data_IF_223718957884
#
_entry.id   IF_223718957884
#
_cell.length_a   1.000
_cell.length_b   1.000
_cell.length_c   1.000
_cell.angle_alpha   90.00
_cell.angle_beta   90.00
_cell.angle_gamma   90.00
#
_symmetry.space_group_name_H-M   'P 1'
#
loop_
_entity.id
_entity.type
_entity.pdbx_description
1 polymer ?
#
# COMPACT_ATOMS: atom_id res chain seq x y z
N UNK A 1 10.78 13.51 -12.22
CA UNK A 1 9.09 13.22 -12.39
C UNK A 1 8.62 13.53 -10.92
N UNK A 2 8.31 13.85 -9.71
CA UNK A 2 7.90 14.78 -8.95
C UNK A 2 8.46 16.30 -9.27
N UNK A 3 8.78 16.98 -9.81
CA UNK A 3 9.01 18.48 -10.49
C UNK A 3 7.89 19.15 -10.99
N UNK A 4 7.49 17.57 -12.21
CA UNK A 4 6.48 18.10 -13.01
C UNK A 4 5.31 17.31 -12.14
N UNK A 5 4.93 16.98 -11.26
CA UNK A 5 3.70 15.99 -11.07
C UNK A 5 2.50 17.46 -10.33
N UNK A 6 2.95 18.15 -9.89
CA UNK A 6 1.96 19.48 -9.67
C UNK A 6 1.66 19.60 -10.79
N UNK A 7 1.89 20.17 -11.95
CA UNK A 7 1.77 20.68 -13.26
C UNK A 7 0.52 19.61 -13.92
N UNK A 8 0.54 18.13 -13.82
CA UNK A 8 -0.05 17.08 -14.14
C UNK A 8 -1.29 16.78 -13.26
N UNK A 9 -1.51 17.41 -11.74
CA UNK A 9 -2.20 17.14 -10.95
C UNK A 9 -3.54 18.15 -11.68
N UNK A 10 -5.18 17.64 -12.21
CA UNK A 10 -6.39 18.94 -12.26
C UNK A 10 -6.27 19.43 -11.10
N UNK A 11 -6.85 20.25 -11.02
CA UNK A 11 -7.62 21.70 -10.24
C UNK A 11 -8.72 20.89 -9.56
N UNK A 12 -9.49 20.68 -10.82
CA UNK A 12 -10.56 19.68 -10.14
C UNK A 12 -11.01 18.47 -10.95
N UNK A 13 -11.73 17.65 -10.23
CA UNK A 13 -12.39 16.48 -10.77
C UNK A 13 -11.55 15.54 -10.29
N UNK A 14 -11.26 14.02 -11.11
CA UNK A 14 -10.88 12.80 -10.79
C UNK A 14 -9.29 13.29 -11.54
N UNK A 15 -8.18 12.62 -10.91
CA UNK A 15 -6.83 12.41 -11.69
C UNK A 15 -6.75 11.55 -13.00
N UNK A 16 -7.23 11.56 -13.98
CA UNK A 16 -7.16 10.71 -14.73
C UNK A 16 -6.44 10.07 -15.82
N UNK A 17 -5.19 11.34 -15.57
CA UNK A 17 -4.01 11.21 -16.35
C UNK A 17 -3.13 10.05 -15.16
N UNK A 18 -2.93 10.41 -13.32
CA UNK A 18 -2.52 9.32 -12.92
C UNK A 18 -3.26 7.47 -12.39
N UNK A 19 -4.76 7.93 -12.97
CA UNK A 19 -5.36 6.38 -13.45
C UNK A 19 -4.94 5.98 -14.35
N UNK A 20 -4.96 6.92 -15.32
CA UNK A 20 -4.59 5.87 -17.12
C UNK A 20 -2.65 5.58 -16.61
N UNK A 21 -1.95 6.21 -15.92
CA UNK A 21 -0.91 6.06 -15.94
C UNK A 21 -0.83 4.52 -15.48
N UNK A 22 -1.07 4.29 -14.04
CA UNK A 22 -1.63 3.15 -13.02
C UNK A 22 -1.96 2.60 -13.69
N UNK A 23 -2.87 2.35 -14.69
CA UNK A 23 -3.19 1.12 -15.41
C UNK A 23 -2.51 0.81 -16.31
N UNK A 24 -1.72 1.54 -17.05
CA UNK A 24 -0.70 0.97 -18.11
C UNK A 24 0.53 0.51 -17.51
N UNK A 25 1.01 1.41 -16.05
CA UNK A 25 2.34 0.69 -15.24
C UNK A 25 2.00 -1.20 -14.93
N UNK A 26 0.86 -1.29 -14.47
CA UNK A 26 0.55 -2.32 -13.89
C UNK A 26 0.49 -3.31 -15.17
N UNK A 27 -0.68 -2.95 -16.03
CA UNK A 27 0.02 -4.02 -17.46
C UNK A 27 0.99 -4.15 -17.74
N UNK A 28 2.01 -3.17 -17.67
CA UNK A 28 3.28 -3.85 -18.85
C UNK A 28 4.21 -4.55 -17.34
N UNK A 29 3.83 -4.18 -16.01
CA UNK A 29 4.69 -4.79 -14.87
C UNK A 29 3.98 -6.76 -14.82
N UNK A 30 2.84 -7.00 -14.93
CA UNK A 30 2.05 -8.00 -15.82
C UNK A 30 2.93 -9.04 -16.83
N UNK A 31 2.99 -8.17 -17.63
CA UNK A 31 3.06 -8.36 -18.91
C UNK A 31 5.10 -8.69 -19.31
N UNK A 32 5.24 -8.03 -18.27
CA UNK A 32 6.75 -8.03 -17.91
C UNK A 32 7.47 -9.65 -17.42
N UNK A 33 8.57 -9.54 -16.66
CA UNK A 33 9.26 -11.10 -16.44
C UNK A 33 9.73 -10.59 -15.23
N UNK A 34 9.00 -9.75 -13.94
CA UNK A 34 8.94 -8.74 -13.05
C UNK A 34 8.29 -10.16 -11.76
N UNK A 35 9.48 -10.11 -11.18
CA UNK A 35 8.85 -11.36 -10.00
C UNK A 35 8.45 -11.13 -8.91
N UNK A 36 7.89 -9.68 -8.68
CA UNK A 36 7.55 -8.93 -7.64
C UNK A 36 7.40 -7.68 -7.78
N UNK A 37 5.85 -7.79 -7.41
CA UNK A 37 5.26 -6.29 -7.57
C UNK A 37 5.03 -5.53 -6.33
N UNK A 38 4.94 -4.25 -5.89
CA UNK A 38 4.75 -3.71 -4.57
C UNK A 38 3.79 -2.79 -5.31
N UNK A 39 2.39 -2.82 -4.63
CA UNK A 39 1.56 -1.78 -4.16
C UNK A 39 1.50 -1.21 -3.51
N UNK A 40 1.89 0.08 -3.15
CA UNK A 40 2.22 0.68 -1.84
C UNK A 40 1.21 2.04 -2.11
N UNK A 41 0.50 1.75 -1.25
CA UNK A 41 -0.76 3.08 -1.23
C UNK A 41 -1.59 2.49 -0.37
N UNK A 42 -2.37 3.56 0.71
CA UNK A 42 -3.14 3.52 1.69
C UNK A 42 -4.31 2.51 1.67
N UNK A 43 -5.09 2.03 0.81
CA UNK A 43 -5.61 0.47 0.52
C UNK A 43 -6.48 0.83 1.69
N UNK A 44 -7.52 1.58 1.70
CA UNK A 44 -8.03 1.50 2.85
C UNK A 44 -9.43 0.94 3.05
N UNK A 45 -9.58 0.48 2.06
CA UNK A 45 -11.23 -0.11 1.61
C UNK A 45 -10.96 -1.87 1.36
N UNK A 46 -11.81 -2.53 1.36
CA UNK A 46 -12.05 -3.66 0.92
C UNK A 46 -12.21 -3.76 -0.34
N UNK A 47 -13.70 -2.83 -1.17
CA UNK A 47 -13.60 -2.77 -2.50
C UNK A 47 -12.27 -2.23 -2.94
N UNK A 48 -11.74 -1.42 -3.02
CA UNK A 48 -10.91 -0.80 -3.44
C UNK A 48 -9.49 -1.60 -3.36
N UNK A 49 -9.24 -2.41 -2.27
CA UNK A 49 -8.09 -3.40 -2.56
C UNK A 49 -8.49 -4.76 -3.09
N UNK A 50 -9.52 -5.05 -3.36
CA UNK A 50 -10.53 -6.32 -4.63
C UNK A 50 -9.92 -5.53 -5.82
N UNK A 51 -10.38 -4.23 -5.88
CA UNK A 51 -10.26 -3.51 -7.45
C UNK A 51 -9.08 -3.74 -8.01
N UNK A 52 -8.14 -3.62 -6.83
CA UNK A 52 -6.44 -3.25 -7.07
C UNK A 52 -5.87 -4.68 -7.38
N UNK A 53 -6.21 -5.68 -7.09
CA UNK A 53 -6.31 -6.95 -7.32
C UNK A 53 -6.38 -7.98 -8.47
N UNK A 54 -7.86 -7.08 -8.74
CA UNK A 54 -8.22 -7.96 -9.73
C UNK A 54 -7.41 -8.29 -11.12
N UNK A 55 -6.93 -7.32 -11.39
CA UNK A 55 -6.09 -7.76 -12.88
C UNK A 55 -4.79 -8.22 -12.69
N UNK A 56 -4.63 -9.19 -11.43
CA UNK A 56 -3.21 -10.17 -11.23
C UNK A 56 -3.77 -11.48 -10.99
N UNK A 57 -4.01 -12.52 -11.95
CA UNK A 57 -4.33 -13.80 -11.96
C UNK A 57 -3.76 -14.61 -10.59
N UNK A 58 -4.33 -15.51 -9.85
CA UNK A 58 -3.94 -16.10 -9.09
C UNK A 58 -3.63 -17.39 -9.46
N UNK A 59 -3.29 -17.50 -10.69
CA UNK A 59 -2.37 -18.72 -11.42
C UNK A 59 -1.20 -18.45 -11.56
N UNK A 60 -1.01 -16.68 -11.42
CA UNK A 60 0.17 -16.40 -12.15
C UNK A 60 0.87 -15.52 -10.98
N UNK A 61 0.18 -15.19 -10.43
CA UNK A 61 0.61 -13.95 -9.00
C UNK A 61 0.45 -14.92 -7.89
N UNK A 62 1.16 -14.86 -6.83
CA UNK A 62 0.69 -15.02 -5.04
C UNK A 62 0.51 -13.88 -4.51
N UNK A 63 -0.69 -13.31 -4.10
CA UNK A 63 -0.73 -11.96 -3.48
C UNK A 63 -0.65 -11.98 -1.76
N UNK A 64 0.28 -11.26 -1.41
CA UNK A 64 0.33 -10.68 0.04
C UNK A 64 -0.10 -9.39 0.82
N UNK A 65 -1.48 -9.82 1.42
CA UNK A 65 -1.76 -8.38 2.24
C UNK A 65 -1.00 -7.92 3.04
N UNK A 66 0.11 -6.44 3.10
CA UNK A 66 0.34 -6.41 4.13
C UNK A 66 -0.16 -5.38 4.85
N UNK A 67 -0.58 -5.74 6.12
CA UNK A 67 -2.05 -4.82 7.28
C UNK A 67 -1.05 -4.17 8.52
N UNK A 68 -0.65 -2.89 7.61
CA UNK A 68 -0.26 -1.69 9.24
C UNK A 68 -0.86 -1.74 10.36
N UNK A 69 -1.69 -2.46 10.99
CA UNK A 69 -1.97 -2.15 12.22
C UNK A 69 -1.45 -1.24 13.08
N UNK A 70 -1.15 -0.18 13.29
CA UNK A 70 -0.06 -0.04 14.10
C UNK A 70 -1.14 0.90 15.19
N UNK A 71 -0.69 1.08 16.87
CA UNK A 71 -1.36 1.61 17.22
C UNK A 71 -1.49 3.36 16.83
N UNK A 72 -2.71 4.19 17.17
CA UNK A 72 -3.12 5.16 16.59
C UNK A 72 -2.26 6.85 16.99
N UNK A 73 -1.61 6.32 18.36
CA UNK A 73 -0.76 7.07 19.06
C UNK A 73 0.47 7.14 18.05
N UNK A 74 0.95 5.56 17.60
CA UNK A 74 2.35 5.85 16.80
C UNK A 74 2.40 6.41 15.45
N UNK A 75 0.59 6.42 14.93
CA UNK A 75 0.97 7.28 13.84
C UNK A 75 0.22 8.50 13.71
N UNK A 76 -0.72 9.00 14.83
CA UNK A 76 -0.27 10.41 15.08
C UNK A 76 1.26 10.98 15.23
N UNK A 77 1.91 10.61 16.10
CA UNK A 77 3.16 11.05 16.38
C UNK A 77 3.90 10.80 15.14
N UNK A 78 3.73 10.19 14.27
CA UNK A 78 4.64 9.91 13.01
C UNK A 78 4.18 11.25 11.94
N UNK A 79 2.50 11.27 12.05
CA UNK A 79 2.24 12.25 10.76
C UNK A 79 2.33 13.49 12.01
N UNK A 80 3.00 14.02 12.94
CA UNK A 80 3.09 15.65 13.77
C UNK A 80 4.48 15.06 13.38
N UNK A 81 5.29 14.62 13.43
CA UNK A 81 6.68 14.88 13.35
C UNK A 81 7.24 14.96 11.63
N UNK A 82 5.96 14.47 10.51
CA UNK A 82 6.79 14.25 9.65
C UNK A 82 7.40 15.25 8.88
N UNK A 83 8.95 15.07 7.85
CA UNK A 83 9.32 15.80 7.55
C UNK A 83 9.35 16.18 5.69
N UNK A 84 7.88 15.10 5.24
CA UNK A 84 7.60 15.77 4.26
C UNK A 84 6.94 16.72 4.01
N UNK A 85 7.11 17.30 2.73
CA UNK A 85 6.87 18.68 2.18
C UNK A 85 5.26 18.54 1.77
N UNK A 86 4.71 17.49 1.20
CA UNK A 86 3.06 17.84 1.15
C UNK A 86 2.80 17.24 0.26
N UNK A 87 3.60 17.93 -0.74
CA UNK A 87 3.83 18.67 -2.60
C UNK A 87 2.52 17.74 -2.98
N UNK A 88 2.32 16.32 -3.01
CA UNK A 88 1.41 15.63 -3.41
C UNK A 88 0.06 15.98 -2.64
N UNK A 89 0.01 16.80 -1.82
CA UNK A 89 -1.89 16.81 -1.12
C UNK A 89 -2.17 18.04 -1.64
N UNK A 90 -3.63 17.49 -2.54
CA UNK A 90 -4.52 18.94 -3.48
C UNK A 90 -4.87 19.30 -2.17
N UNK A 91 -4.64 21.38 -2.12
CA UNK A 91 -5.43 21.59 -1.01
C UNK A 91 -4.80 22.08 0.03
N UNK A 92 -5.09 22.62 1.24
CA UNK A 92 -4.24 23.00 1.97
C UNK A 92 -4.53 21.71 3.31
N UNK A 93 -4.71 20.55 3.06
CA UNK A 93 -4.51 19.93 3.91
C UNK A 93 -3.26 19.22 4.63
N UNK A 94 -3.37 18.90 5.75
CA UNK A 94 -2.00 18.21 6.47
C UNK A 94 -2.13 16.33 6.10
N UNK A 95 -1.60 15.75 6.16
CA UNK A 95 -1.42 14.38 6.24
C UNK A 95 -2.44 13.86 7.74
N UNK A 96 -2.35 14.45 8.33
CA UNK A 96 -3.23 14.22 9.79
C UNK A 96 -4.59 14.74 9.42
N UNK A 97 -5.08 15.33 8.52
CA UNK A 97 -6.40 15.62 8.12
C UNK A 97 -6.38 14.68 7.55
N UNK A 98 -5.81 14.71 6.51
CA UNK A 98 -6.39 13.26 5.32
C UNK A 98 -6.46 11.65 6.44
N UNK A 99 -5.65 11.74 7.07
CA UNK A 99 -5.52 10.45 8.40
C UNK A 99 -6.98 10.05 9.01
N UNK A 100 -7.37 11.33 9.73
CA UNK A 100 -8.89 11.97 10.19
C UNK A 100 -9.81 11.73 9.04
N UNK A 101 -9.51 11.83 8.12
CA UNK A 101 -11.03 11.40 7.04
C UNK A 101 -11.04 9.92 6.64
N UNK A 102 -10.03 9.18 6.56
CA UNK A 102 -10.09 7.80 5.99
C UNK A 102 -10.66 6.93 6.46
N UNK A 103 -11.35 6.52 5.88
CA UNK A 103 -12.35 5.13 6.59
C UNK A 103 -11.10 3.81 6.08
N UNK A 104 -10.46 3.46 7.58
CA UNK A 104 -10.07 2.26 7.54
C UNK A 104 -10.86 0.85 7.54
N UNK A 105 -10.95 0.00 6.89
CA UNK A 105 -11.51 -1.02 6.75
C UNK A 105 -10.80 -2.32 7.11
N UNK A 106 -10.73 -2.99 8.29
CA UNK A 106 -10.02 -4.18 8.22
C UNK A 106 -9.38 -4.70 7.34
N UNK A 107 -8.52 -6.11 6.81
CA UNK A 107 -8.99 -6.85 5.40
C UNK A 107 -9.22 -8.16 6.19
N UNK A 108 -10.42 -8.70 5.65
CA UNK A 108 -10.85 -10.26 5.85
C UNK A 108 -10.42 -11.39 5.34
N UNK A 109 -10.27 -12.45 5.84
CA UNK A 109 -9.89 -13.68 5.50
C UNK A 109 -10.58 -14.03 3.93
N UNK A 110 -9.34 -14.56 3.10
CA UNK A 110 -9.61 -14.97 2.12
C UNK A 110 -9.38 -13.51 1.22
N UNK A 111 -9.29 -12.40 1.32
CA UNK A 111 -9.40 -11.09 0.77
C UNK A 111 -7.42 -11.48 -0.25
N UNK A 112 -6.93 -12.00 0.29
CA UNK A 112 -5.31 -12.26 -0.35
C UNK A 112 -5.01 -13.78 -0.17
N UNK A 113 -4.24 -14.15 -0.38
CA UNK A 113 -3.52 -15.64 -0.74
C UNK A 113 -2.93 -15.84 0.72
N UNK A 114 -2.36 -14.45 1.55
CA UNK A 114 -2.03 -14.44 2.55
C UNK A 114 -1.84 -12.78 3.41
N UNK A 115 -2.38 -12.75 4.29
CA UNK A 115 -2.50 -11.64 4.99
C UNK A 115 -0.87 -11.31 6.35
N UNK A 116 -0.76 -10.84 6.24
CA UNK A 116 0.73 -10.44 7.32
C UNK A 116 0.43 -9.10 8.14
N UNK A 117 0.04 -8.97 9.30
CA UNK A 117 -0.62 -7.51 10.45
C UNK A 117 0.75 -7.71 10.97
N UNK A 118 0.93 -6.13 11.63
CA UNK A 118 1.81 -5.82 11.74
C UNK A 118 1.72 -4.87 12.33
N UNK A 119 1.56 -4.90 14.35
CA UNK A 119 0.98 -4.11 15.40
C UNK A 119 1.90 -3.13 15.50
N UNK A 120 3.57 -3.53 15.37
CA UNK A 120 4.76 -2.56 15.99
C UNK A 120 5.70 -2.23 14.96
N UNK A 121 6.54 -1.32 15.48
CA UNK A 121 7.75 -1.05 14.42
C UNK A 121 8.81 -2.45 14.34
N UNK A 122 8.86 -2.97 15.29
CA UNK A 122 9.41 -4.00 15.63
C UNK A 122 8.88 -5.29 15.05
N UNK A 123 7.61 -5.28 14.51
CA UNK A 123 7.24 -6.27 13.41
C UNK A 123 7.25 -5.46 12.17
N UNK A 124 7.42 -4.49 11.82
CA UNK A 124 7.70 -3.18 10.61
C UNK A 124 9.33 -4.28 10.28
N UNK A 125 9.93 -4.11 11.37
CA UNK A 125 11.90 -4.25 11.00
C UNK A 125 12.02 -5.96 10.87
N UNK A 126 11.45 -7.04 12.04
CA UNK A 126 11.07 -7.52 11.60
C UNK A 126 10.90 -8.91 9.74
N UNK A 127 9.34 -7.93 9.56
CA UNK A 127 9.16 -8.42 8.41
C UNK A 127 9.81 -7.88 7.27
N UNK A 128 10.52 -6.60 7.27
CA UNK A 128 11.68 -6.20 5.86
C UNK A 128 12.98 -7.34 6.19
N UNK A 129 13.37 -7.19 7.09
CA UNK A 129 15.08 -8.76 7.43
C UNK A 129 14.74 -9.79 6.82
N UNK A 130 12.75 -10.46 7.03
CA UNK A 130 12.55 -11.62 6.28
C UNK A 130 12.08 -11.60 4.77
N UNK A 131 12.03 -10.14 3.98
CA UNK A 131 11.46 -10.43 2.64
C UNK A 131 12.68 -9.72 1.81
N UNK A 132 13.60 -9.36 2.67
CA UNK A 132 14.77 -9.04 1.70
C UNK A 132 15.94 -9.61 1.71
N UNK A 133 15.69 -10.71 2.81
CA UNK A 133 16.86 -12.28 2.76
C UNK A 133 15.80 -13.36 1.64
N UNK A 134 16.44 -13.95 0.76
CA UNK A 134 16.22 -14.59 0.01
C UNK A 134 15.13 -16.06 -0.37
N UNK A 135 15.17 -16.13 1.59
CA UNK A 135 14.14 -16.92 1.76
C UNK A 135 12.85 -16.59 2.29
N UNK A 136 12.02 -16.66 0.66
CA UNK A 136 10.49 -15.72 1.46
C UNK A 136 9.64 -17.23 1.60
N UNK A 137 10.07 -18.32 1.23
CA UNK A 137 9.39 -19.44 1.21
C UNK A 137 8.94 -19.48 2.89
N UNK A 138 9.82 -19.05 4.01
CA UNK A 138 9.43 -19.41 5.33
C UNK A 138 8.52 -18.34 6.04
N UNK A 139 8.03 -17.60 5.11
CA UNK A 139 7.11 -16.67 5.84
C UNK A 139 5.48 -16.82 5.59
N UNK A 140 5.48 -18.35 5.31
CA UNK A 140 4.29 -18.76 4.92
C UNK A 140 3.23 -19.67 6.27
N UNK A 141 4.56 -20.20 6.77
CA UNK A 141 4.33 -21.08 8.46
C UNK A 141 4.76 -20.61 9.33
N UNK A 142 5.56 -19.37 9.77
CA UNK A 142 5.66 -18.95 11.30
C UNK A 142 4.81 -17.95 11.78
N UNK A 143 4.07 -16.85 10.39
CA UNK A 143 3.40 -15.89 11.49
C UNK A 143 1.38 -16.74 11.46
N UNK A 144 1.20 -18.08 11.22
CA UNK A 144 0.05 -18.97 11.94
C UNK A 144 -0.18 -18.88 13.36
N UNK A 145 0.75 -18.81 13.82
CA UNK A 145 1.20 -19.02 15.27
C UNK A 145 0.50 -18.09 16.13
N UNK A 146 -0.83 -18.12 16.57
CA UNK A 146 -1.38 -17.11 17.89
C UNK A 146 -2.42 -15.92 17.47
#
# INVERSE_FOLDING_TARGET
MLEHYPDLVPTEGPNQIKHDLTGWLIEQAITSSVETIILCNANTTQTGRKQLLDPFSRSTFRSILVWFDLPEVTIADRLTHSKRDGREIRGDSSYYDIYQRQRIEPPVTGEADQIVRLRSTEDVDTFLDHVTNPSLDALCDAVLTD
#
